data_IF_110590126175
#
_entry.id   IF_110590126175
#
_cell.length_a   1.000
_cell.length_b   1.000
_cell.length_c   1.000
_cell.angle_alpha   90.00
_cell.angle_beta   90.00
_cell.angle_gamma   90.00
#
_symmetry.space_group_name_H-M   'P 1'
#
loop_
_entity.id
_entity.type
_entity.pdbx_description
1 polymer ?
#
# COMPACT_ATOMS: atom_id res chain seq x y z
N UNK A 1 2.97 3.81 7.27
CA UNK A 1 2.81 3.21 5.85
C UNK A 1 3.27 2.38 5.72
N UNK A 2 3.22 0.53 4.79
CA UNK A 2 3.39 -0.49 5.08
C UNK A 2 3.48 -1.01 3.25
N UNK A 3 5.14 -1.80 3.18
CA UNK A 3 4.64 -2.00 1.73
C UNK A 3 5.87 -3.77 1.91
N UNK A 4 6.03 -4.34 0.61
CA UNK A 4 6.41 -5.45 0.76
C UNK A 4 7.56 -5.38 -0.05
N UNK A 5 7.80 -3.85 -0.94
CA UNK A 5 9.24 -3.62 -1.50
C UNK A 5 9.97 -3.03 -0.51
N UNK A 6 10.94 -3.58 -0.29
CA UNK A 6 11.92 -3.07 0.35
C UNK A 6 13.31 -1.79 -0.08
N UNK A 7 13.11 -1.72 -1.43
CA UNK A 7 13.86 -1.40 -2.55
C UNK A 7 13.15 0.55 -2.01
N UNK A 8 11.97 0.87 -2.07
CA UNK A 8 10.83 1.32 -1.96
C UNK A 8 11.02 2.15 -0.09
N UNK A 9 11.33 1.55 0.78
CA UNK A 9 11.26 1.60 1.99
C UNK A 9 12.79 2.84 1.65
N UNK A 10 13.49 1.70 1.08
CA UNK A 10 15.63 2.50 1.38
C UNK A 10 15.21 3.97 0.24
N UNK A 11 14.74 3.91 -0.52
CA UNK A 11 14.48 5.03 -1.00
C UNK A 11 13.73 5.95 -0.26
N UNK A 12 12.41 6.06 0.21
CA UNK A 12 12.03 6.55 1.01
C UNK A 12 13.28 7.41 2.68
N UNK A 13 13.71 6.21 3.28
CA UNK A 13 14.61 6.67 4.37
C UNK A 13 15.87 7.25 3.06
N UNK A 14 16.51 6.95 2.42
CA UNK A 14 17.83 7.65 2.19
C UNK A 14 17.57 8.97 1.58
N UNK A 15 16.42 9.54 1.04
CA UNK A 15 15.45 10.89 0.70
C UNK A 15 16.41 11.17 -0.76
N UNK A 16 17.31 9.92 -1.11
CA UNK A 16 18.20 9.96 -2.60
C UNK A 16 17.08 9.98 -4.01
N UNK A 17 16.50 11.38 -4.21
CA UNK A 17 15.20 11.41 -4.96
C UNK A 17 16.29 11.97 -6.07
N UNK A 18 17.76 12.33 -6.73
CA UNK A 18 18.43 12.75 -7.56
C UNK A 18 18.54 12.25 -8.99
N UNK A 19 18.49 10.98 -8.65
CA UNK A 19 19.05 10.34 -9.94
C UNK A 19 17.89 8.90 -10.53
N UNK A 20 16.93 8.77 -9.78
CA UNK A 20 15.59 7.75 -10.08
C UNK A 20 14.56 8.57 -11.10
N UNK A 21 14.00 7.43 -11.58
CA UNK A 21 12.42 7.57 -12.51
C UNK A 21 11.74 8.26 -11.33
N UNK A 22 11.34 7.57 -10.67
CA UNK A 22 10.56 8.11 -9.49
C UNK A 22 10.36 8.73 -8.22
N UNK A 23 11.43 10.06 -8.70
CA UNK A 23 11.85 10.92 -7.90
C UNK A 23 10.91 11.89 -7.62
N UNK A 24 10.20 12.14 -8.43
CA UNK A 24 8.97 13.07 -8.43
C UNK A 24 7.58 12.79 -7.62
N UNK A 25 7.27 11.50 -7.92
CA UNK A 25 6.51 10.71 -7.24
C UNK A 25 6.84 10.40 -5.30
N UNK A 26 7.81 10.24 -5.14
CA UNK A 26 8.62 10.40 -4.17
C UNK A 26 8.60 11.95 -3.30
N UNK A 27 8.72 13.28 -4.00
CA UNK A 27 8.69 14.34 -3.67
C UNK A 27 6.74 13.99 -3.28
N UNK A 28 6.36 14.09 -4.52
CA UNK A 28 5.13 14.00 -3.89
C UNK A 28 4.11 12.99 -2.55
N UNK A 29 4.78 12.13 -2.34
CA UNK A 29 4.35 11.57 -1.37
C UNK A 29 5.03 12.29 0.15
N UNK A 30 5.75 13.07 -0.03
CA UNK A 30 6.71 13.62 0.98
C UNK A 30 5.65 14.79 1.25
N UNK A 31 5.40 15.83 0.50
CA UNK A 31 4.38 16.53 0.09
C UNK A 31 3.08 16.02 1.01
N UNK A 32 2.60 15.50 0.84
CA UNK A 32 1.76 14.45 1.62
C UNK A 32 2.01 13.88 3.02
N UNK A 33 2.82 13.24 3.18
CA UNK A 33 3.45 13.10 4.57
C UNK A 33 3.79 13.95 5.35
N UNK A 34 4.23 15.39 4.79
CA UNK A 34 4.03 16.87 5.76
C UNK A 34 3.16 17.14 6.50
N UNK A 35 1.79 16.35 6.17
CA UNK A 35 0.23 17.01 6.55
C UNK A 35 -0.28 15.55 7.58
N UNK A 36 0.93 15.26 7.90
CA UNK A 36 0.74 14.08 8.93
C UNK A 36 1.79 14.73 10.39
N UNK A 37 1.60 14.66 11.73
CA UNK A 37 1.90 15.10 12.76
C UNK A 37 3.52 14.29 12.83
N UNK A 38 3.78 12.62 12.32
CA UNK A 38 4.29 11.69 12.05
C UNK A 38 4.08 10.66 11.10
N UNK A 39 4.84 10.49 10.29
CA UNK A 39 4.31 9.38 8.87
C UNK A 39 5.56 8.48 8.92
N UNK A 40 5.68 7.52 8.54
CA UNK A 40 6.83 6.41 8.43
C UNK A 40 6.43 5.27 7.31
N UNK A 41 7.65 4.83 6.73
CA UNK A 41 7.32 3.66 5.85
C UNK A 41 8.00 2.40 6.25
N UNK A 42 7.16 1.37 6.24
CA UNK A 42 8.09 0.31 6.69
C UNK A 42 8.08 -1.07 6.08
N UNK A 43 9.01 -1.65 6.02
CA UNK A 43 9.01 -2.81 5.04
C UNK A 43 8.02 -4.19 6.01
N UNK A 44 7.18 -4.82 5.22
CA UNK A 44 6.39 -5.67 5.98
C UNK A 44 6.49 -7.22 4.91
N UNK A 45 5.95 -8.77 5.37
CA UNK A 45 6.20 -9.69 4.90
C UNK A 45 4.89 -9.28 3.45
N UNK A 46 5.71 -10.01 2.42
CA UNK A 46 4.64 -10.30 0.77
C UNK A 46 2.99 -11.05 1.73
N UNK A 47 3.24 -12.20 2.60
CA UNK A 47 1.98 -12.61 3.36
C UNK A 47 1.08 -11.29 4.09
N UNK A 48 1.41 -10.28 4.43
CA UNK A 48 1.22 -9.09 5.09
C UNK A 48 0.52 -8.28 4.19
N UNK A 49 0.72 -7.99 3.29
CA UNK A 49 0.88 -7.03 1.95
C UNK A 49 -0.74 -7.56 1.20
N UNK A 50 -1.05 -8.74 1.31
CA UNK A 50 -2.06 -9.28 0.52
C UNK A 50 -3.34 -8.70 0.22
N UNK A 51 -3.59 -7.87 0.81
CA UNK A 51 -4.82 -6.78 0.80
C UNK A 51 -4.73 -5.60 -0.45
N UNK A 52 -3.35 -5.19 -0.46
CA UNK A 52 -2.92 -4.48 -1.45
C UNK A 52 -2.49 -4.80 -2.62
N UNK A 53 -2.01 -5.89 -2.83
CA UNK A 53 -1.97 -6.63 -3.75
C UNK A 53 -2.91 -7.00 -4.63
N UNK A 54 -3.97 -7.67 -3.99
CA UNK A 54 -5.23 -7.81 -4.60
C UNK A 54 -5.87 -6.44 -5.27
N UNK A 55 -5.73 -5.12 -4.56
CA UNK A 55 -6.16 -4.17 -5.34
C UNK A 55 -5.52 -3.68 -6.39
N UNK A 56 -4.18 -3.91 -6.49
CA UNK A 56 -3.40 -3.47 -7.38
C UNK A 56 -3.55 -4.34 -8.72
N UNK A 57 -4.15 -5.74 -8.29
CA UNK A 57 -4.44 -6.86 -9.26
C UNK A 57 -5.33 -6.31 -9.89
N UNK A 58 -6.45 -6.12 -9.34
CA UNK A 58 -7.99 -5.42 -9.72
C UNK A 58 -7.51 -4.44 -10.95
N UNK A 59 -7.40 -3.45 -10.17
CA UNK A 59 -6.72 -2.10 -10.84
C UNK A 59 -6.07 -2.53 -11.99
N UNK A 60 -5.36 -3.18 -12.44
CA UNK A 60 -4.65 -3.78 -13.57
C UNK A 60 -5.18 -4.38 -14.33
N UNK A 61 -6.80 -5.32 -14.41
CA UNK A 61 -7.59 -5.78 -14.76
C UNK A 61 -8.41 -4.39 -15.77
N UNK A 62 -8.60 -3.37 -14.70
CA UNK A 62 -9.57 -2.25 -15.38
C UNK A 62 -9.00 -1.58 -16.34
N UNK A 63 -9.86 -0.71 -17.68
CA UNK A 63 -9.51 0.27 -18.75
C UNK A 63 -9.53 1.09 -18.37
N UNK A 64 -10.60 1.31 -16.97
CA UNK A 64 -11.02 2.65 -16.46
C UNK A 64 -10.56 2.81 -14.80
N UNK A 65 -10.41 3.92 -14.68
CA UNK A 65 -10.53 4.53 -12.94
C UNK A 65 -11.55 4.46 -12.37
N UNK A 66 -11.42 3.57 -11.31
CA UNK A 66 -12.59 2.79 -10.88
C UNK A 66 -12.72 3.86 -9.14
N UNK A 67 -13.97 3.79 -8.56
CA UNK A 67 -14.13 4.35 -7.28
C UNK A 67 -15.03 3.43 -6.58
N UNK A 68 -14.88 3.51 -5.20
CA UNK A 68 -15.58 2.39 -4.15
C UNK A 68 -16.31 3.54 -3.31
N UNK A 69 -17.18 4.50 -3.90
CA UNK A 69 -18.14 5.25 -2.73
C UNK A 69 -19.72 4.36 -2.95
N UNK A 70 -20.28 3.36 -3.29
CA UNK A 70 -21.34 2.84 -3.45
C UNK A 70 -21.01 1.68 -2.60
N UNK A 71 -20.26 0.15 -2.98
CA UNK A 71 -20.17 -0.82 -2.73
C UNK A 71 -18.30 -0.88 -2.48
N UNK A 72 -18.01 -1.37 -1.26
CA UNK A 72 -16.73 -2.13 -1.75
C UNK A 72 -16.49 -3.33 -2.23
N UNK A 73 -15.31 -4.19 -3.11
CA UNK A 73 -15.03 -4.99 -3.53
C UNK A 73 -15.09 -5.91 -2.76
N UNK A 74 -16.18 -7.38 -2.68
CA UNK A 74 -15.94 -8.49 -2.23
C UNK A 74 -14.18 -8.87 -1.90
N UNK A 75 -13.71 -9.24 -3.05
CA UNK A 75 -12.26 -9.63 -2.46
C UNK A 75 -11.20 -8.74 -1.50
N UNK A 76 -11.96 -7.63 -1.74
CA UNK A 76 -11.23 -6.97 -0.43
C UNK A 76 -11.53 -7.02 0.97
N UNK A 77 -12.83 -7.33 1.18
CA UNK A 77 -13.30 -7.60 2.32
C UNK A 77 -12.96 -9.06 2.86
N UNK A 78 -12.92 -10.12 1.79
CA UNK A 78 -12.43 -11.03 2.09
C UNK A 78 -10.89 -10.90 2.29
N UNK A 79 -9.83 -10.98 1.70
CA UNK A 79 -9.01 -10.62 2.26
C UNK A 79 -8.73 -9.90 3.31
N UNK A 80 -9.41 -9.04 3.84
CA UNK A 80 -9.29 -8.26 5.41
C UNK A 80 -9.71 -8.87 6.22
N UNK A 81 -10.41 -9.96 6.01
CA UNK A 81 -11.33 -10.55 7.04
C UNK A 81 -10.17 -11.74 7.45
N UNK A 82 -9.35 -12.58 6.65
CA UNK A 82 -8.25 -13.16 6.41
C UNK A 82 -7.14 -13.15 7.70
N UNK A 83 -7.13 -11.05 7.52
CA UNK A 83 -5.95 -10.86 8.01
C UNK A 83 -5.98 -10.76 9.60
N UNK A 84 -7.74 -10.25 10.06
CA UNK A 84 -7.88 -10.09 11.17
C UNK A 84 -7.32 -11.39 12.21
N UNK A 85 -6.58 -11.42 13.03
CA UNK A 85 -6.07 -11.72 14.18
C UNK A 85 -7.05 -12.90 14.73
N UNK A 86 -8.78 -12.42 14.84
CA UNK A 86 -9.69 -12.71 15.42
C UNK A 86 -10.28 -14.03 14.57
N UNK A 87 -9.76 -14.25 13.42
CA UNK A 87 -9.99 -15.21 12.45
C UNK A 87 -9.39 -16.46 12.51
N UNK A 88 -8.00 -15.77 13.53
CA UNK A 88 -7.00 -17.01 13.74
C UNK A 88 -7.52 -18.15 14.76
N UNK A 89 -8.62 -17.59 15.58
CA UNK A 89 -9.04 -18.24 16.97
C UNK A 89 -10.21 -18.94 16.87
N UNK A 90 -10.78 -19.03 15.86
CA UNK A 90 -12.05 -20.30 15.38
C UNK A 90 -11.48 -21.38 15.13
N UNK A 91 -11.64 -22.10 16.15
CA UNK A 91 -11.51 -24.00 16.21
C UNK A 91 -13.16 -24.51 16.07
#
# INVERSE_FOLDING_TARGET
METDRLEIVNLWNTRHNSLFVMAPLLLEIGELASSFSFFDVQHVNRSANVSAHLCAKHACTLMITESWTGSRPSFLLTSLLADDARSAFVE
#
